data_IF_457450425819
#
_entry.id   IF_457450425819
#
_cell.length_a   1.000
_cell.length_b   1.000
_cell.length_c   1.000
_cell.angle_alpha   90.00
_cell.angle_beta   90.00
_cell.angle_gamma   90.00
#
_symmetry.space_group_name_H-M   'P 1'
#
loop_
_entity.id
_entity.type
_entity.pdbx_description
1 polymer ?
#
# COMPACT_ATOMS: atom_id res chain seq x y z
N UNK A 1 -7.73 -21.06 -4.14
CA UNK A 1 -7.76 -19.72 -4.01
C UNK A 1 -6.65 -19.43 -4.78
N UNK A 2 -6.68 -17.95 -5.22
CA UNK A 2 -5.70 -17.44 -6.20
C UNK A 2 -5.23 -15.76 -5.64
N UNK A 3 -4.09 -16.04 -4.75
CA UNK A 3 -3.28 -14.88 -4.47
C UNK A 3 -2.40 -14.09 -5.38
N UNK A 4 -2.51 -12.78 -5.35
CA UNK A 4 -1.05 -11.80 -6.11
C UNK A 4 -0.42 -11.31 -5.31
N UNK A 5 0.69 -11.15 -4.94
CA UNK A 5 1.24 -10.77 -3.74
C UNK A 5 2.04 -9.22 -4.74
N UNK A 6 1.87 -8.30 -4.40
CA UNK A 6 2.79 -6.63 -5.17
C UNK A 6 3.97 -6.54 -4.62
N UNK A 7 4.69 -5.91 -5.29
CA UNK A 7 6.17 -4.89 -4.82
C UNK A 7 6.44 -4.21 -5.73
N UNK A 8 6.29 -2.82 -5.08
CA UNK A 8 6.67 -1.79 -6.24
C UNK A 8 7.98 -1.00 -5.58
N UNK A 9 9.12 -1.54 -5.92
CA UNK A 9 10.59 -1.39 -5.65
C UNK A 9 11.14 0.01 -5.86
N UNK A 10 11.12 1.20 -5.41
CA UNK A 10 11.97 2.23 -5.62
C UNK A 10 14.24 1.93 -5.18
N UNK A 11 14.74 2.51 -6.21
CA UNK A 11 15.99 2.22 -5.78
C UNK A 11 16.60 2.18 -4.78
N UNK A 12 16.09 3.50 -4.08
CA UNK A 12 16.70 3.49 -2.67
C UNK A 12 16.30 2.34 -2.01
N UNK A 13 14.67 1.44 -2.39
CA UNK A 13 14.68 0.31 -1.21
C UNK A 13 15.65 -0.92 -1.48
N UNK A 14 15.95 -1.15 -2.51
CA UNK A 14 16.49 -2.47 -3.08
C UNK A 14 17.30 -2.88 -2.13
N UNK A 15 18.01 -2.17 -0.61
CA UNK A 15 18.70 -3.11 0.17
C UNK A 15 17.83 -3.85 1.35
N UNK A 16 16.75 -3.06 1.56
CA UNK A 16 15.75 -3.72 2.35
C UNK A 16 14.89 -4.86 1.31
N UNK A 17 14.85 -4.95 -0.31
CA UNK A 17 14.24 -6.38 -0.65
C UNK A 17 14.80 -7.31 -0.35
N UNK A 18 15.97 -7.16 -0.03
CA UNK A 18 16.63 -8.75 0.67
C UNK A 18 15.78 -9.31 1.83
N UNK A 19 15.98 -8.48 2.13
CA UNK A 19 15.04 -9.16 4.21
C UNK A 19 13.70 -9.27 3.33
N UNK A 20 12.84 -8.22 2.96
CA UNK A 20 11.59 -9.02 2.69
C UNK A 20 11.58 -10.41 1.55
N UNK A 21 11.88 -10.40 0.74
CA UNK A 21 12.29 -11.29 -0.02
C UNK A 21 12.93 -12.90 0.79
N UNK A 22 13.87 -12.99 1.11
CA UNK A 22 14.37 -14.17 2.04
C UNK A 22 13.03 -14.28 3.12
N UNK A 23 12.20 -13.37 3.53
CA UNK A 23 10.69 -13.84 4.44
C UNK A 23 10.09 -14.22 3.83
N UNK A 24 9.68 -14.07 2.45
CA UNK A 24 8.66 -14.26 1.28
C UNK A 24 9.31 -15.63 1.41
N UNK A 25 10.22 -15.98 0.75
CA UNK A 25 11.05 -17.35 0.81
C UNK A 25 10.55 -18.31 1.48
N UNK A 26 11.05 -17.98 2.74
CA UNK A 26 10.59 -18.88 4.00
C UNK A 26 9.13 -18.98 4.01
N UNK A 27 8.36 -17.90 3.64
CA UNK A 27 6.79 -17.65 4.28
C UNK A 27 6.21 -19.28 3.32
N UNK A 28 6.92 -19.44 1.70
CA UNK A 28 6.61 -20.40 0.31
C UNK A 28 6.04 -21.76 1.64
N UNK A 29 6.79 -22.14 2.37
CA UNK A 29 7.17 -23.58 3.25
C UNK A 29 6.13 -23.34 4.41
N UNK A 30 5.17 -22.68 4.28
CA UNK A 30 4.05 -22.23 5.49
C UNK A 30 2.65 -22.44 5.14
N UNK A 31 2.50 -22.35 3.44
CA UNK A 31 1.64 -22.21 2.49
C UNK A 31 0.89 -23.25 2.91
N UNK A 32 0.04 -23.29 1.96
CA UNK A 32 -1.30 -24.77 1.80
C UNK A 32 -0.84 -24.80 0.72
N UNK A 33 -1.10 -26.10 -0.06
CA UNK A 33 -0.79 -26.43 -1.63
C UNK A 33 -2.43 -26.48 -2.20
N UNK A 34 -3.27 -25.57 -1.52
CA UNK A 34 -4.47 -25.09 -2.36
C UNK A 34 -4.22 -23.89 -2.48
N UNK A 35 -3.61 -23.07 -2.08
CA UNK A 35 -3.04 -21.73 -2.31
C UNK A 35 -2.10 -21.53 -3.50
N UNK A 36 -2.67 -20.73 -4.40
CA UNK A 36 -2.01 -20.57 -5.32
C UNK A 36 -1.47 -19.08 -5.03
N UNK A 37 -0.13 -18.85 -5.04
CA UNK A 37 0.48 -17.70 -4.75
C UNK A 37 1.75 -17.37 -5.47
N UNK A 38 0.32 -16.26 -6.50
CA UNK A 38 1.88 -15.47 -7.58
C UNK A 38 2.54 -14.08 -7.02
N UNK A 39 3.52 -14.15 -7.12
CA UNK A 39 4.41 -12.60 -6.73
C UNK A 39 4.59 -11.85 -8.21
N UNK A 40 4.36 -10.64 -8.06
CA UNK A 40 4.32 -9.34 -9.42
C UNK A 40 5.84 -8.47 -8.39
N UNK A 41 6.35 -7.86 -9.34
CA UNK A 41 7.51 -7.30 -8.49
C UNK A 41 7.76 -6.08 -9.74
N UNK A 42 8.14 -4.89 -9.68
CA UNK A 42 8.33 -3.98 -10.49
C UNK A 42 9.72 -3.41 -9.65
N UNK A 43 10.69 -3.04 -10.38
CA UNK A 43 12.15 -1.85 -10.62
C UNK A 43 11.43 -0.98 -10.97
N UNK A 44 11.19 0.38 -10.40
CA UNK A 44 11.54 1.56 -10.86
C UNK A 44 12.28 2.36 -11.57
N UNK A 45 12.49 2.52 -12.49
CA UNK A 45 14.07 3.20 -12.92
C UNK A 45 13.39 4.63 -13.68
N UNK A 46 11.93 5.03 -13.56
CA UNK A 46 11.95 6.16 -13.95
C UNK A 46 12.70 7.58 -13.91
N UNK A 47 12.85 8.63 -14.79
CA UNK A 47 13.35 9.84 -14.52
C UNK A 47 13.73 10.17 -13.02
N UNK A 48 12.13 10.21 -12.19
CA UNK A 48 12.38 10.37 -11.02
C UNK A 48 12.55 9.78 -10.40
N UNK A 49 12.46 8.60 -10.19
CA UNK A 49 13.06 7.63 -9.45
C UNK A 49 14.97 7.93 -9.26
N UNK A 50 15.49 7.59 -10.14
CA UNK A 50 16.65 8.21 -10.06
C UNK A 50 17.10 9.37 -9.53
N UNK A 51 16.22 10.24 -10.19
CA UNK A 51 16.52 12.01 -9.40
C UNK A 51 16.80 11.66 -7.48
N UNK A 52 15.63 11.33 -7.73
CA UNK A 52 14.94 11.52 -6.39
C UNK A 52 16.04 10.52 -4.94
N UNK A 53 16.66 9.68 -5.80
CA UNK A 53 17.32 8.54 -5.26
C UNK A 53 18.59 9.25 -4.53
N UNK A 54 19.11 10.18 -5.28
CA UNK A 54 20.32 11.41 -5.13
C UNK A 54 21.92 10.05 -4.98
N UNK A 55 21.40 8.62 -5.54
CA UNK A 55 22.40 7.71 -6.09
C UNK A 55 23.10 8.14 -7.41
N UNK A 56 25.08 8.14 -7.29
CA UNK A 56 25.64 8.21 -8.38
C UNK A 56 25.45 6.84 -9.15
N UNK A 57 25.19 5.74 -8.73
CA UNK A 57 25.02 4.45 -8.66
C UNK A 57 24.38 4.36 -10.81
N UNK A 58 24.85 3.60 -11.18
CA UNK A 58 24.00 3.42 -13.23
C UNK A 58 22.69 2.75 -12.38
N UNK A 59 21.90 2.49 -13.36
CA UNK A 59 20.99 2.09 -13.62
C UNK A 59 21.14 0.05 -13.75
N UNK A 60 22.13 -0.22 -14.36
CA UNK A 60 22.71 -1.59 -14.55
C UNK A 60 22.91 -1.90 -12.79
N UNK A 61 23.25 -1.05 -11.94
CA UNK A 61 23.46 -1.50 -10.74
C UNK A 61 22.33 -2.41 -10.54
N UNK A 62 21.48 -1.53 -10.38
CA UNK A 62 20.17 -1.46 -9.75
C UNK A 62 19.26 -2.97 -10.41
N UNK A 63 19.39 -3.04 -11.52
CA UNK A 63 18.45 -4.34 -12.38
C UNK A 63 19.36 -5.40 -12.16
N UNK A 64 20.62 -5.16 -12.04
CA UNK A 64 21.72 -6.69 -11.76
C UNK A 64 21.25 -6.88 -10.35
N UNK A 65 20.98 -5.98 -9.03
CA UNK A 65 21.25 -6.01 -8.09
C UNK A 65 19.70 -6.71 -7.94
N UNK A 66 18.35 -6.51 -8.50
CA UNK A 66 17.05 -6.77 -8.21
C UNK A 66 16.70 -8.21 -9.51
N UNK A 67 17.49 -8.36 -10.37
CA UNK A 67 17.80 -9.93 -11.01
C UNK A 67 18.24 -10.67 -9.92
N UNK A 68 19.25 -10.81 -8.88
CA UNK A 68 20.25 -11.19 -8.12
C UNK A 68 19.36 -11.63 -7.24
N UNK A 69 18.42 -10.62 -6.77
CA UNK A 69 17.28 -11.07 -4.73
C UNK A 69 15.81 -11.75 -5.72
N UNK A 70 16.18 -11.09 -6.88
CA UNK A 70 14.90 -12.08 -7.54
C UNK A 70 14.80 -14.05 -8.00
N UNK A 71 15.58 -14.58 -7.36
CA UNK A 71 16.39 -16.16 -7.40
C UNK A 71 15.38 -16.01 -5.90
N UNK A 72 15.57 -15.27 -5.24
CA UNK A 72 14.74 -15.79 -3.63
C UNK A 72 13.30 -15.88 -4.35
N UNK A 73 12.55 -15.89 -4.91
CA UNK A 73 11.39 -15.98 -5.06
C UNK A 73 10.71 -17.04 -6.40
N UNK A 74 11.99 -17.89 -6.34
CA UNK A 74 12.24 -18.80 -7.75
C UNK A 74 10.98 -19.97 -7.44
N UNK A 75 10.95 -20.50 -5.86
CA UNK A 75 9.41 -21.05 -5.26
C UNK A 75 7.93 -20.86 -5.91
N UNK A 76 7.62 -19.24 -6.10
CA UNK A 76 6.71 -18.86 -6.60
C UNK A 76 6.72 -18.55 -7.81
N UNK A 77 5.08 -18.50 -8.89
CA UNK A 77 5.26 -18.06 -9.71
C UNK A 77 5.37 -17.03 -9.95
N UNK A 78 6.70 -15.79 -10.49
CA UNK A 78 7.08 -14.57 -10.18
C UNK A 78 7.57 -14.06 -11.33
N UNK A 79 6.57 -13.00 -11.84
CA UNK A 79 6.70 -11.94 -13.05
C UNK A 79 7.42 -10.92 -12.35
N UNK A 80 8.28 -10.48 -13.29
CA UNK A 80 9.12 -9.69 -13.11
C UNK A 80 9.27 -8.23 -13.97
N UNK A 81 8.93 -6.87 -13.54
CA UNK A 81 9.27 -5.96 -14.80
C UNK A 81 10.08 -5.06 -14.15
N UNK A 82 10.75 -4.09 -15.52
CA UNK A 82 11.14 -3.00 -15.34
C UNK A 82 10.73 -1.94 -15.61
N UNK A 83 10.69 -0.70 -14.61
CA UNK A 83 10.13 0.26 -15.56
C UNK A 83 11.38 1.17 -15.70
N UNK A 84 11.26 1.88 -17.02
CA UNK A 84 12.13 2.97 -17.24
C UNK A 84 11.84 3.85 -17.85
N UNK A 85 10.23 4.59 -17.48
CA UNK A 85 9.77 5.54 -18.19
C UNK A 85 10.34 7.08 -17.67
N UNK A 86 9.69 7.53 -18.57
CA UNK A 86 10.08 9.49 -18.60
C UNK A 86 8.97 10.00 -17.31
N UNK A 87 7.82 9.72 -17.21
CA UNK A 87 6.32 9.85 -16.03
C UNK A 87 6.84 8.87 -14.91
N UNK A 88 5.72 9.78 -14.04
CA UNK A 88 5.91 9.11 -12.46
C UNK A 88 5.01 7.78 -12.54
N UNK A 89 5.69 7.16 -11.88
CA UNK A 89 5.13 6.04 -11.71
C UNK A 89 5.39 5.59 -10.15
N UNK A 90 4.28 5.20 -9.72
CA UNK A 90 4.28 4.69 -7.92
C UNK A 90 3.58 3.59 -8.26
N UNK A 91 3.27 3.21 -6.90
CA UNK A 91 2.80 1.45 -6.24
C UNK A 91 1.35 1.72 -6.96
N UNK A 92 0.57 2.50 -6.98
CA UNK A 92 -0.45 3.17 -7.11
C UNK A 92 -0.94 2.09 -8.76
N UNK A 93 -0.10 2.59 -9.63
CA UNK A 93 0.03 2.50 -11.20
C UNK A 93 0.48 1.13 -11.42
N UNK A 94 1.31 0.28 -10.34
CA UNK A 94 1.63 -1.15 -10.54
C UNK A 94 0.71 -1.76 -10.26
N UNK A 95 -0.19 -1.19 -8.93
CA UNK A 95 -1.34 -2.29 -8.45
C UNK A 95 -2.55 -2.16 -9.61
N UNK A 96 -2.54 -1.27 -10.32
CA UNK A 96 -3.70 -0.93 -11.16
C UNK A 96 -3.17 -1.73 -12.58
N UNK A 97 -1.87 -2.30 -12.77
CA UNK A 97 -1.67 -2.81 -13.90
C UNK A 97 -1.91 -4.03 -13.52
N UNK A 98 -1.21 -4.62 -11.97
CA UNK A 98 -1.80 -6.01 -12.06
C UNK A 98 -2.69 -6.78 -11.42
N UNK A 99 -4.05 -5.53 -12.00
CA UNK A 99 -5.68 -5.90 -11.60
C UNK A 99 -5.83 -7.65 -12.88
N UNK A 100 -6.44 -8.74 -12.48
CA UNK A 100 -6.18 -9.95 -13.09
C UNK A 100 -7.68 -10.65 -12.81
N UNK A 101 -8.30 -10.79 -13.44
CA UNK A 101 -9.71 -11.55 -13.65
C UNK A 101 -9.30 -12.94 -13.11
N UNK A 102 -8.40 -13.65 -12.82
CA UNK A 102 -7.85 -15.29 -12.24
C UNK A 102 -7.63 -14.70 -10.90
N UNK A 103 -7.28 -13.25 -10.42
CA UNK A 103 -6.72 -13.82 -8.74
C UNK A 103 -8.31 -13.51 -8.27
N UNK A 104 -8.34 -13.88 -6.90
CA UNK A 104 -9.43 -13.40 -5.80
C UNK A 104 -8.81 -12.69 -4.74
N UNK A 105 -7.72 -12.42 -4.02
CA UNK A 105 -7.16 -11.86 -3.21
C UNK A 105 -5.64 -11.10 -3.83
N UNK A 106 -5.66 -9.95 -3.63
CA UNK A 106 -4.34 -8.91 -3.56
C UNK A 106 -3.72 -8.43 -2.39
N UNK A 107 -2.22 -8.93 -2.74
CA UNK A 107 -1.51 -8.63 -1.53
C UNK A 107 -0.75 -7.52 -1.57
N UNK A 108 -0.68 -6.42 -1.22
CA UNK A 108 0.38 -5.37 -1.20
C UNK A 108 1.18 -5.00 -0.42
N UNK A 109 2.45 -5.37 -0.85
CA UNK A 109 4.19 -5.75 0.65
C UNK A 109 4.72 -4.09 -0.23
N UNK A 110 5.16 -3.22 0.76
CA UNK A 110 6.28 -2.57 0.64
C UNK A 110 7.45 -2.98 0.83
N UNK A 111 8.51 -3.05 0.30
CA UNK A 111 9.72 -3.61 0.46
C UNK A 111 10.66 -3.40 1.74
N UNK A 112 10.24 -1.92 1.83
CA UNK A 112 10.69 -1.84 3.69
C UNK A 112 10.40 -2.35 4.88
N UNK A 113 9.46 -3.64 4.83
CA UNK A 113 8.63 -4.68 5.21
C UNK A 113 9.62 -5.41 6.02
N UNK A 114 9.64 -5.77 7.41
CA UNK A 114 10.24 -6.99 7.94
C UNK A 114 9.14 -7.60 8.46
N UNK A 115 8.76 -9.06 8.05
CA UNK A 115 7.72 -9.78 8.54
C UNK A 115 8.01 -11.34 9.22
N UNK A 116 7.23 -12.06 9.81
CA UNK A 116 7.71 -12.90 10.48
C UNK A 116 7.75 -14.08 8.89
N UNK A 117 7.68 -15.98 9.03
CA UNK A 117 7.88 -16.84 7.82
C UNK A 117 6.49 -17.00 7.82
N UNK A 118 6.11 -16.83 8.69
CA UNK A 118 4.35 -17.34 9.35
C UNK A 118 3.38 -16.04 8.55
N UNK A 119 3.63 -15.02 8.60
CA UNK A 119 2.94 -13.44 8.71
C UNK A 119 1.75 -13.61 7.02
N UNK A 120 2.20 -14.58 6.11
CA UNK A 120 1.52 -14.44 4.99
C UNK A 120 0.81 -15.36 4.56
N UNK A 121 1.18 -17.01 5.48
CA UNK A 121 -0.04 -17.77 5.99
C UNK A 121 -1.02 -17.84 7.13
N UNK A 122 -0.91 -16.69 7.72
CA UNK A 122 -1.74 -16.41 8.98
C UNK A 122 -3.11 -15.41 7.94
N UNK A 123 -2.19 -14.42 6.86
CA UNK A 123 -3.06 -13.04 6.58
C UNK A 123 -4.38 -14.34 5.60
N UNK A 124 -3.36 -15.27 4.63
CA UNK A 124 -4.29 -16.01 3.75
C UNK A 124 -5.30 -16.95 4.86
N UNK A 125 -4.90 -17.53 5.96
CA UNK A 125 -6.01 -18.09 6.78
C UNK A 125 -7.18 -17.17 7.06
N UNK A 126 -6.81 -16.15 7.73
CA UNK A 126 -7.69 -15.08 8.39
C UNK A 126 -8.62 -14.79 6.68
N UNK A 127 -8.09 -14.34 5.92
CA UNK A 127 -9.39 -14.17 4.80
C UNK A 127 -9.99 -15.14 4.26
N UNK A 128 -9.94 -16.99 4.48
CA UNK A 128 -11.12 -17.42 4.23
C UNK A 128 -11.98 -17.39 5.27
N UNK A 129 -11.91 -16.52 6.52
CA UNK A 129 -12.90 -16.51 7.93
C UNK A 129 -13.76 -15.27 7.60
N UNK A 130 -13.51 -14.29 6.83
CA UNK A 130 -14.19 -13.28 6.62
C UNK A 130 -15.30 -12.96 5.33
N UNK A 131 -16.35 -12.49 5.90
CA UNK A 131 -18.03 -12.98 4.66
C UNK A 131 -17.98 -11.50 4.61
N UNK A 132 -17.56 -10.64 4.69
CA UNK A 132 -17.83 -9.20 4.24
C UNK A 132 -17.71 -8.95 2.82
N UNK A 133 -18.84 -8.70 1.85
CA UNK A 133 -18.42 -8.18 0.32
C UNK A 133 -16.90 -7.22 0.22
N UNK A 134 -17.10 -6.61 1.01
CA UNK A 134 -15.82 -5.74 1.02
C UNK A 134 -14.79 -6.17 2.13
N UNK A 135 -13.40 -6.19 1.67
CA UNK A 135 -12.40 -5.98 2.99
C UNK A 135 -11.22 -6.00 3.01
N UNK A 136 -10.85 -5.50 3.69
CA UNK A 136 -9.02 -5.67 4.17
C UNK A 136 -8.58 -6.32 5.40
N UNK A 137 -7.45 -6.88 5.11
CA UNK A 137 -6.78 -7.49 6.41
C UNK A 137 -6.16 -6.49 6.51
N UNK A 138 -5.37 -6.05 7.55
CA UNK A 138 -3.37 -6.09 7.70
C UNK A 138 -2.98 -5.85 8.82
N UNK A 139 -2.31 -6.80 9.02
CA UNK A 139 -1.48 -7.43 10.24
C UNK A 139 -1.28 -6.11 11.03
N UNK A 140 -0.47 -6.18 12.79
CA UNK A 140 -0.30 -4.88 13.21
C UNK A 140 0.97 -4.79 12.92
N UNK A 141 1.29 -3.55 12.40
CA UNK A 141 2.66 -2.70 11.94
C UNK A 141 3.21 -1.80 13.27
N UNK A 142 4.83 -2.19 13.45
CA UNK A 142 5.32 -1.12 14.31
C UNK A 142 6.35 -0.39 13.31
N UNK A 143 6.89 0.50 13.69
CA UNK A 143 7.48 1.31 12.43
C UNK A 143 9.29 1.10 13.98
N UNK A 144 9.87 1.03 13.20
CA UNK A 144 11.52 0.89 13.49
C UNK A 144 12.08 2.55 12.56
N UNK A 145 12.43 3.27 14.09
CA UNK A 145 13.01 4.24 14.06
C UNK A 145 11.45 5.44 13.72
N UNK A 146 12.07 6.55 13.44
CA UNK A 146 11.41 8.07 13.56
C UNK A 146 11.07 8.62 11.69
N UNK A 147 9.78 7.79 11.34
CA UNK A 147 9.67 7.98 10.05
C UNK A 147 8.46 9.36 10.37
N UNK A 148 8.56 10.66 9.55
CA UNK A 148 8.14 11.34 9.57
C UNK A 148 6.59 11.35 8.79
N UNK A 149 5.73 10.43 8.95
CA UNK A 149 5.02 10.04 8.09
C UNK A 149 3.04 10.92 8.57
N UNK A 150 3.34 11.56 10.35
CA UNK A 150 3.09 12.13 10.59
C UNK A 150 2.41 13.45 10.13
N UNK A 151 3.16 14.30 9.60
CA UNK A 151 3.29 15.29 8.78
C UNK A 151 2.81 15.47 7.61
N UNK A 152 2.81 14.41 6.82
CA UNK A 152 1.82 14.35 5.67
C UNK A 152 0.16 13.62 6.17
N UNK A 153 -0.09 12.66 6.98
CA UNK A 153 -1.30 11.91 6.83
C UNK A 153 -1.99 12.61 8.01
N UNK A 154 -1.47 13.46 8.65
CA UNK A 154 -2.07 14.29 9.65
C UNK A 154 -3.82 14.81 9.16
N UNK A 155 -4.75 14.63 9.48
CA UNK A 155 -5.41 15.22 9.56
C UNK A 155 -6.16 16.59 9.48
N UNK A 156 -5.54 16.93 10.94
CA UNK A 156 -5.43 18.51 10.87
C UNK A 156 -4.58 19.64 10.11
N UNK A 157 -3.94 19.06 9.37
CA UNK A 157 -3.85 19.80 8.14
C UNK A 157 -4.64 20.05 7.13
N UNK A 158 -5.57 19.65 6.81
CA UNK A 158 -6.60 19.05 5.59
C UNK A 158 -7.67 19.60 6.38
N UNK A 159 -8.30 20.75 5.36
CA UNK A 159 -10.28 21.60 5.69
C UNK A 159 -10.34 21.06 4.80
N UNK A 160 -11.23 19.88 4.45
CA UNK A 160 -12.40 19.54 3.28
C UNK A 160 -13.76 18.89 3.72
N UNK A 161 -14.47 19.02 3.04
CA UNK A 161 -15.91 18.98 3.33
C UNK A 161 -16.41 17.39 3.83
N UNK A 162 -15.00 16.84 4.02
CA UNK A 162 -15.10 15.06 4.58
C UNK A 162 -13.69 14.94 5.52
N UNK A 163 -13.57 16.28 5.94
CA UNK A 163 -13.05 16.49 7.10
C UNK A 163 -13.15 15.46 8.27
N UNK A 164 -14.95 14.93 8.85
CA UNK A 164 -15.04 14.26 9.84
C UNK A 164 -14.87 13.04 9.84
N UNK A 165 -14.12 12.77 8.64
CA UNK A 165 -13.83 11.05 7.99
C UNK A 165 -12.32 11.10 8.37
N UNK A 166 -11.68 12.29 8.90
CA UNK A 166 -10.23 11.76 8.94
C UNK A 166 -9.91 11.87 10.33
N UNK A 167 -10.69 12.33 11.66
CA UNK A 167 -10.53 12.11 13.07
C UNK A 167 -10.26 10.58 13.05
N UNK A 168 -9.11 10.33 12.62
CA UNK A 168 -9.26 9.18 13.70
C UNK A 168 -7.59 8.49 13.81
N UNK A 169 -6.93 8.48 14.98
CA UNK A 169 -5.88 7.80 14.92
C UNK A 169 -5.68 6.48 14.57
N UNK A 170 -5.71 6.37 13.19
CA UNK A 170 -5.58 4.71 13.32
C UNK A 170 -4.18 4.36 13.47
N UNK A 171 -3.22 5.25 13.24
CA UNK A 171 -1.66 5.37 14.12
C UNK A 171 -1.89 4.61 15.77
N UNK A 172 -2.62 4.85 16.25
CA UNK A 172 -3.17 4.45 17.92
C UNK A 172 -3.81 3.48 17.70
N UNK A 173 -4.59 2.72 16.76
CA UNK A 173 -4.96 1.58 16.20
C UNK A 173 -3.91 0.21 15.85
N UNK A 174 -3.20 0.76 15.03
CA UNK A 174 -2.57 -0.26 14.32
C UNK A 174 -0.88 -0.08 14.90
N UNK A 175 -0.72 1.12 15.43
CA UNK A 175 0.67 1.42 15.97
C UNK A 175 1.38 1.01 17.42
N UNK A 176 -0.52 1.06 18.40
CA UNK A 176 0.23 1.33 19.57
C UNK A 176 -0.68 0.48 20.42
N UNK A 177 -1.48 -0.59 19.89
CA UNK A 177 -2.31 -1.29 20.53
C UNK A 177 -1.12 -2.55 20.41
N UNK A 178 -0.76 -2.74 22.02
CA UNK A 178 0.16 -3.97 22.23
C UNK A 178 -1.04 -5.16 22.63
N UNK A 179 -1.68 -5.95 21.57
CA UNK A 179 -2.33 -6.98 21.56
C UNK A 179 -1.87 -8.14 22.65
N UNK A 180 -2.17 -8.80 22.96
CA UNK A 180 -1.56 -10.29 23.42
C UNK A 180 -1.26 -10.96 22.36
N UNK A 181 0.04 -11.13 22.23
CA UNK A 181 0.73 -11.96 20.93
C UNK A 181 0.73 -13.59 20.83
N UNK A 182 -0.21 -14.03 21.93
CA UNK A 182 -0.76 -15.17 21.70
C UNK A 182 -2.18 -15.68 21.40
N UNK A 183 -2.75 -14.84 20.91
CA UNK A 183 -3.97 -14.65 20.64
C UNK A 183 -3.98 -14.08 18.66
N UNK A 184 -3.67 -15.54 17.99
CA UNK A 184 -4.63 -14.83 16.50
C UNK A 184 -5.81 -14.75 16.15
N UNK A 185 -6.22 -13.85 15.90
CA UNK A 185 -7.34 -13.16 16.00
C UNK A 185 -7.76 -12.02 14.99
N UNK A 186 -8.83 -11.79 14.02
CA UNK A 186 -9.72 -10.74 13.43
C UNK A 186 -10.26 -9.51 14.41
N UNK A 187 -9.82 -8.90 14.48
CA UNK A 187 -10.23 -7.65 14.79
C UNK A 187 -10.37 -6.26 14.50
N UNK A 188 -12.33 -6.67 13.73
CA UNK A 188 -13.31 -6.24 13.14
C UNK A 188 -12.29 -3.80 13.19
N UNK A 189 -11.67 -3.16 13.25
CA UNK A 189 -11.71 -2.12 13.42
C UNK A 189 -12.58 -0.94 12.75
N UNK A 190 -13.10 0.27 14.23
CA UNK A 190 -14.04 1.12 13.93
C UNK A 190 -13.44 1.71 12.58
N UNK A 191 -12.78 2.33 12.76
CA UNK A 191 -12.15 3.05 11.09
C UNK A 191 -11.36 2.49 10.02
N UNK A 192 -10.85 2.72 9.19
CA UNK A 192 -10.42 2.03 8.15
C UNK A 192 -9.35 3.21 7.17
N UNK A 193 -8.46 2.55 7.35
CA UNK A 193 -7.09 3.16 6.21
C UNK A 193 -6.37 1.99 5.74
N UNK A 194 -6.37 2.18 4.18
CA UNK A 194 -5.35 1.55 3.02
C UNK A 194 -4.56 2.35 3.08
N UNK A 195 -3.38 1.54 3.31
CA UNK A 195 -2.04 2.25 3.26
C UNK A 195 -1.31 1.85 2.70
N UNK A 196 -1.55 0.21 2.00
CA UNK A 196 -0.90 -0.67 1.12
C UNK A 196 1.05 -0.89 1.64
N UNK A 197 0.72 -0.90 2.68
CA UNK A 197 1.72 -1.70 3.47
C UNK A 197 2.10 -3.11 3.46
N UNK A 198 1.22 -3.54 3.70
CA UNK A 198 1.29 -4.63 3.92
C UNK A 198 -0.34 -5.59 4.31
N UNK A 199 -1.16 -5.17 2.74
CA UNK A 199 -2.49 -5.43 3.19
C UNK A 199 -2.85 -5.88 2.15
N UNK A 200 -3.74 -6.86 2.56
CA UNK A 200 -4.93 -8.03 1.94
C UNK A 200 -6.03 -7.29 1.86
N UNK A 201 -6.02 -7.49 0.31
CA UNK A 201 -7.47 -7.14 -0.28
C UNK A 201 -8.01 -7.77 -1.00
N UNK A 202 -9.56 -7.75 -0.70
CA UNK A 202 -10.27 -9.30 -1.45
C UNK A 202 -10.54 -8.73 -2.69
N UNK A 203 -10.94 -9.28 -3.94
CA UNK A 203 -11.08 -8.70 -5.38
C UNK A 203 -12.53 -7.93 -5.67
N UNK A 204 -13.18 -7.67 -4.39
CA UNK A 204 -14.58 -7.25 -4.71
C UNK A 204 -14.33 -5.89 -4.29
N UNK A 205 -13.68 -5.22 -3.25
CA UNK A 205 -12.58 -4.60 -2.97
C UNK A 205 -11.72 -3.50 -3.87
N UNK A 206 -10.81 -4.82 -4.08
CA UNK A 206 -9.96 -4.01 -5.18
C UNK A 206 -10.22 -3.48 -6.37
N UNK A 207 -11.08 -4.14 -6.94
CA UNK A 207 -11.77 -3.94 -8.12
C UNK A 207 -12.94 -3.03 -8.46
N UNK A 208 -14.24 -2.99 -7.23
CA UNK A 208 -15.20 -2.54 -7.43
C UNK A 208 -15.12 -0.98 -6.49
N UNK A 209 -14.38 -0.89 -5.49
CA UNK A 209 -14.89 -0.16 -4.37
C UNK A 209 -13.47 0.87 -4.44
N UNK A 210 -12.35 0.16 -4.84
CA UNK A 210 -11.04 0.98 -4.23
C UNK A 210 -10.97 1.92 -6.35
N UNK A 211 -11.18 3.14 -5.64
CA UNK A 211 -10.97 3.67 -6.51
C UNK A 211 -9.68 3.98 -7.42
N UNK A 212 -9.02 3.31 -8.39
CA UNK A 212 -8.05 3.60 -9.14
C UNK A 212 -8.31 4.50 -10.25
N UNK A 213 -7.95 5.89 -9.92
CA UNK A 213 -8.47 7.28 -10.99
C UNK A 213 -7.02 6.72 -12.13
N UNK A 214 -7.13 6.39 -13.26
CA UNK A 214 -6.01 6.24 -14.05
C UNK A 214 -4.94 7.49 -13.93
N UNK A 215 -5.61 9.26 -14.14
CA UNK A 215 -5.01 10.19 -14.46
C UNK A 215 -4.10 10.09 -12.99
N UNK A 216 -4.55 9.91 -11.73
CA UNK A 216 -3.95 9.48 -10.67
C UNK A 216 -2.47 9.17 -11.14
N UNK A 217 -1.29 9.95 -10.91
CA UNK A 217 0.31 9.36 -10.89
C UNK A 217 1.18 9.47 -9.26
N UNK A 218 1.64 7.90 -9.36
CA UNK A 218 2.35 8.07 -8.13
C UNK A 218 2.21 7.74 -7.40
N UNK A 219 2.38 8.52 -5.91
CA UNK A 219 2.66 8.50 -4.79
C UNK A 219 1.80 9.69 -4.31
N UNK A 220 0.82 9.99 -3.47
CA UNK A 220 0.29 11.11 -3.35
C UNK A 220 -0.64 11.01 -2.05
N UNK A 221 -1.56 12.07 -1.41
CA UNK A 221 -2.00 12.31 -0.53
C UNK A 221 -3.09 10.76 -0.86
N UNK A 222 -2.83 9.98 -0.74
CA UNK A 222 -3.66 8.00 -1.11
C UNK A 222 -3.62 7.66 0.18
N UNK A 223 -3.09 8.25 0.86
CA UNK A 223 -3.50 8.17 2.38
C UNK A 223 -4.24 8.61 3.22
N UNK A 224 -4.62 9.92 3.05
CA UNK A 224 -5.64 10.72 3.26
C UNK A 224 -7.09 10.13 2.36
N UNK A 225 -6.88 10.26 0.71
CA UNK A 225 -8.06 9.72 0.02
C UNK A 225 -8.49 8.49 0.73
N UNK A 226 -7.93 7.58 0.85
CA UNK A 226 -7.70 6.12 1.48
C UNK A 226 -9.21 6.31 2.73
N UNK A 227 -8.01 7.01 3.50
CA UNK A 227 -9.02 6.68 4.86
C UNK A 227 -10.32 7.37 4.71
N UNK A 228 -10.12 8.66 3.48
CA UNK A 228 -11.69 9.44 3.97
C UNK A 228 -12.80 8.36 2.45
N UNK A 229 -12.59 8.03 1.34
CA UNK A 229 -13.33 6.89 1.40
C UNK A 229 -13.76 5.66 1.65
N UNK A 230 -12.59 5.22 2.72
CA UNK A 230 -13.17 4.21 3.07
C UNK A 230 -14.02 4.00 4.41
N UNK A 231 -14.29 5.23 5.14
CA UNK A 231 -14.63 5.59 6.30
C UNK A 231 -16.19 5.81 5.85
N UNK A 232 -15.71 6.57 4.58
CA UNK A 232 -17.16 7.26 4.22
C UNK A 232 -18.05 6.28 3.61
N UNK A 233 -17.93 5.17 3.09
CA UNK A 233 -18.53 3.79 1.98
C UNK A 233 -19.14 3.02 3.23
N UNK A 234 -18.44 3.03 4.60
CA UNK A 234 -18.62 2.39 5.33
C UNK A 234 -19.86 2.96 6.48
N UNK A 235 -19.89 4.02 6.39
CA UNK A 235 -20.94 5.31 7.08
C UNK A 235 -22.32 5.47 6.55
N UNK A 236 -22.15 4.84 4.98
CA UNK A 236 -23.24 4.77 4.33
C UNK A 236 -23.70 3.59 4.08
N UNK A 237 -23.49 2.62 4.62
CA UNK A 237 -24.17 1.18 5.49
C UNK A 237 -23.42 0.21 4.14
N UNK A 238 -22.07 0.76 3.19
CA UNK A 238 -21.29 -0.51 2.45
C UNK A 238 -21.32 -1.34 3.20
N UNK A 239 -21.23 -3.07 3.04
CA UNK A 239 -20.77 -4.17 3.51
C UNK A 239 -19.34 -4.48 3.19
N UNK A 240 -18.62 -3.42 4.27
CA UNK A 240 -17.21 -3.01 3.91
C UNK A 240 -16.37 -3.17 5.15
N UNK A 241 -15.45 -3.91 5.71
CA UNK A 241 -14.83 -4.17 6.81
C UNK A 241 -13.14 -4.18 6.46
N UNK A 242 -12.20 -3.06 7.45
CA UNK A 242 -10.84 -3.53 7.81
C UNK A 242 -10.91 -4.22 8.72
N UNK A 243 -10.14 -5.64 8.81
CA UNK A 243 -9.82 -6.26 10.02
C UNK A 243 -8.39 -6.28 10.66
N UNK A 244 -7.50 -5.89 11.52
CA UNK A 244 -6.78 -5.85 11.88
C UNK A 244 -6.26 -7.33 12.83
N UNK A 245 -5.25 -8.31 11.78
CA UNK A 245 -4.85 -9.06 12.08
C UNK A 245 -3.81 -9.25 13.40
N UNK A 246 -4.04 -9.81 14.26
CA UNK A 246 -3.67 -9.82 15.66
C UNK A 246 -2.57 -11.11 15.63
N UNK A 247 -1.35 -10.76 16.29
CA UNK A 247 -0.65 -11.54 17.00
C UNK A 247 0.27 -11.90 15.54
N UNK A 248 0.42 -10.98 14.72
CA UNK A 248 1.60 -10.72 13.77
C UNK A 248 1.97 -9.83 13.56
N UNK A 249 2.89 -8.80 14.14
CA UNK A 249 3.82 -8.37 13.64
C UNK A 249 4.66 -7.67 12.72
N UNK A 250 4.09 -6.69 11.89
CA UNK A 250 4.86 -6.18 10.79
C UNK A 250 6.32 -5.02 11.43
N UNK A 251 7.26 -5.18 11.10
CA UNK A 251 8.44 -3.81 11.22
C UNK A 251 8.60 -2.78 10.08
N UNK A 252 7.62 -1.77 9.64
CA UNK A 252 8.61 -1.26 8.80
C UNK A 252 10.08 -0.33 9.03
N UNK A 253 10.88 -0.35 8.05
CA UNK A 253 12.20 0.42 8.26
C UNK A 253 11.82 1.80 7.43
N UNK A 254 12.38 2.48 7.93
CA UNK A 254 12.27 4.04 7.16
C UNK A 254 13.34 3.68 6.01
N UNK A 255 12.75 4.26 5.14
CA UNK A 255 13.57 3.55 3.51
C UNK A 255 13.57 5.02 2.77
N UNK A 256 14.80 5.59 2.23
CA UNK A 256 15.01 6.52 1.37
C UNK A 256 14.71 7.66 1.27
N UNK A 257 13.92 8.63 0.95
CA UNK A 257 13.25 10.06 1.26
C UNK A 257 12.11 10.31 2.22
N UNK A 258 12.18 9.42 2.99
CA UNK A 258 11.18 9.00 4.00
C UNK A 258 12.00 8.44 5.17
N UNK A 259 13.40 8.67 5.38
CA UNK A 259 14.40 8.51 6.61
C UNK A 259 14.70 9.97 6.82
N UNK A 260 14.63 9.49 8.63
CA UNK A 260 15.03 11.06 9.07
C UNK A 260 15.84 12.17 8.61
N UNK A 261 16.91 11.57 7.81
CA UNK A 261 18.41 12.65 7.22
C UNK A 261 17.53 12.88 5.64
N UNK A 262 16.39 12.70 5.08
CA UNK A 262 15.97 13.46 3.74
C UNK A 262 14.68 13.77 3.69
N UNK A 263 14.49 14.60 4.59
CA UNK A 263 13.24 15.28 4.31
C UNK A 263 13.09 15.78 2.73
N UNK A 264 14.14 16.60 2.62
CA UNK A 264 14.08 17.33 1.60
C UNK A 264 13.82 16.59 0.27
N UNK A 265 14.37 15.39 -0.02
CA UNK A 265 13.78 14.27 -0.95
C UNK A 265 12.52 14.28 -1.14
N UNK A 266 11.68 13.93 0.18
CA UNK A 266 10.18 13.89 0.29
C UNK A 266 9.50 15.26 -0.28
N UNK A 267 10.01 16.40 0.40
CA UNK A 267 9.40 17.68 0.10
C UNK A 267 9.06 17.64 -1.71
N UNK A 268 10.69 17.24 -2.21
CA UNK A 268 10.48 17.36 -4.11
C UNK A 268 9.89 16.15 -4.38
N UNK A 269 9.47 15.17 -3.61
CA UNK A 269 8.68 14.55 -4.17
C UNK A 269 7.40 14.57 -4.33
N UNK A 270 6.88 15.37 -2.84
CA UNK A 270 5.41 15.75 -2.96
C UNK A 270 5.10 17.01 -3.92
N UNK A 271 6.29 17.70 -4.41
CA UNK A 271 6.03 18.19 -5.11
C UNK A 271 6.07 18.26 -6.36
N UNK A 272 6.59 17.10 -6.91
CA UNK A 272 6.79 16.62 -8.48
C UNK A 272 5.23 15.88 -8.52
N UNK A 273 5.05 15.31 -7.44
CA UNK A 273 3.37 14.69 -7.40
C UNK A 273 2.43 15.51 -7.68
N UNK A 274 2.47 16.64 -7.36
CA UNK A 274 1.58 17.91 -7.08
C UNK A 274 1.37 18.34 -8.55
N UNK A 275 2.73 18.45 -8.71
CA UNK A 275 3.02 19.02 -10.30
C UNK A 275 2.08 18.43 -11.55
N UNK A 276 2.84 16.99 -11.51
CA UNK A 276 2.60 15.82 -12.07
C UNK A 276 0.86 15.35 -12.92
N UNK A 277 0.58 15.53 -11.63
CA UNK A 277 -1.17 15.34 -11.67
C UNK A 277 -1.81 16.79 -11.63
N UNK A 278 -1.26 17.86 -12.19
CA UNK A 278 -2.06 19.31 -11.89
C UNK A 278 -2.88 19.82 -10.99
N UNK A 279 -2.39 19.35 -9.58
CA UNK A 279 -2.50 19.43 -8.84
C UNK A 279 -1.80 20.34 -7.81
N UNK A 280 -2.20 21.91 -7.54
CA UNK A 280 -1.77 23.14 -6.98
C UNK A 280 -0.80 22.99 -5.67
N UNK A 281 0.57 23.66 -5.81
CA UNK A 281 0.86 23.47 -4.61
C UNK A 281 0.75 24.48 -3.36
N UNK A 282 -0.24 25.22 -3.57
CA UNK A 282 -1.13 25.75 -2.70
C UNK A 282 -2.33 24.84 -1.72
N UNK A 283 -2.27 24.91 -0.62
CA UNK A 283 -3.38 23.85 0.30
C UNK A 283 -4.52 24.33 -0.61
N UNK A 284 -5.29 25.36 -0.25
CA UNK A 284 -6.46 25.65 -0.43
C UNK A 284 -6.63 24.82 -2.31
N UNK A 285 -5.85 24.50 -2.77
CA UNK A 285 -5.83 24.39 -4.62
C UNK A 285 -5.66 22.53 -4.20
N UNK A 286 -4.96 21.94 -3.30
CA UNK A 286 -4.70 20.97 -3.35
C UNK A 286 -5.92 20.12 -2.82
N UNK A 287 -6.34 20.69 -1.42
CA UNK A 287 -7.89 20.42 -1.34
C UNK A 287 -9.14 20.20 -1.85
N UNK A 288 -8.97 21.46 -3.07
CA UNK A 288 -9.92 21.55 -4.00
C UNK A 288 -9.74 20.20 -4.76
N UNK A 289 -8.62 19.44 -5.28
CA UNK A 289 -8.42 18.98 -6.29
C UNK A 289 -8.64 17.17 -5.60
N UNK A 290 -8.44 17.09 -4.01
CA UNK A 290 -8.57 16.26 -3.40
C UNK A 290 -10.05 15.82 -3.35
N UNK A 291 -10.81 16.85 -3.18
CA UNK A 291 -12.54 16.81 -3.46
C UNK A 291 -12.77 16.58 -4.58
N UNK A 292 -12.23 16.87 -6.09
CA UNK A 292 -12.91 16.37 -6.84
C UNK A 292 -12.70 15.19 -6.75
N UNK A 293 -11.78 14.13 -6.52
CA UNK A 293 -11.62 12.89 -7.07
C UNK A 293 -12.18 12.06 -5.71
N UNK A 294 -12.33 12.44 -4.95
CA UNK A 294 -13.45 12.19 -3.40
C UNK A 294 -14.66 11.84 -4.35
N UNK A 295 -15.29 13.08 -5.02
CA UNK A 295 -16.57 13.70 -5.43
C UNK A 295 -16.65 12.75 -6.93
N UNK A 296 -15.77 12.65 -7.59
CA UNK A 296 -15.72 11.04 -8.71
C UNK A 296 -16.03 9.78 -8.20
N UNK A 297 -15.24 9.96 -7.15
CA UNK A 297 -15.66 8.50 -6.43
C UNK A 297 -16.90 8.11 -5.99
N UNK A 298 -17.47 8.72 -5.34
CA UNK A 298 -18.35 8.93 -5.11
C UNK A 298 -19.34 8.88 -5.95
N UNK A 299 -19.22 9.84 -6.87
CA UNK A 299 -20.15 9.69 -8.19
C UNK A 299 -19.91 7.98 -8.92
N UNK A 300 -18.69 7.35 -9.23
CA UNK A 300 -19.10 6.09 -9.79
C UNK A 300 -19.35 5.21 -8.84
N UNK A 301 -19.19 5.22 -7.31
CA UNK A 301 -19.63 4.27 -6.88
C UNK A 301 -21.53 4.21 -6.16
N UNK A 302 -21.91 5.22 -6.86
CA UNK A 302 -23.49 5.59 -7.24
C UNK A 302 -23.90 5.17 -8.35
N UNK A 303 -22.97 5.11 -9.42
CA UNK A 303 -23.56 4.56 -10.96
C UNK A 303 -23.23 3.33 -10.91
N UNK A 304 -22.52 2.83 -10.08
CA UNK A 304 -22.27 0.81 -9.53
C UNK A 304 -23.28 0.86 -8.74
N UNK A 305 -23.82 1.32 -8.20
CA UNK A 305 -25.17 1.21 -7.30
C UNK A 305 -24.53 1.03 -6.20
N UNK A 306 -23.21 0.80 -5.54
CA UNK A 306 -22.64 0.43 -4.54
C UNK A 306 -23.45 1.68 -3.60
N UNK A 307 -22.94 2.88 -3.55
CA UNK A 307 -23.79 3.87 -2.77
C UNK A 307 -25.19 3.86 -3.24
N UNK A 308 -25.74 4.57 -2.12
CA UNK A 308 -27.06 5.19 -2.75
C UNK A 308 -27.67 6.78 -2.73
#
# INVERSE_FOLDING_TARGET
MNYKITYHIMPWEIDYVLLSFTQLKKSKYHLSDEDNVTVETVLNLSSYAIDWNQSKLPKEFFIEKYHQLSILLEDYTHIKHIYEGDQLYGHLDFQRECISPETDFYISICPDMYFSEHALSYLIEASKQVTNKYFIITPQISKVGDADWDEITNPKYVNIPYSDYLEVDIFDVIYNNRYNEEEKSLYPTKKSKWAGWFDLFNKAFYEELCPFHEDWKGYGPWDLYSLIITNYVKQQGVDFQQYLLQGETIWMYPSGPLAKNNLNGFAQYYKDFLHLNNIPSQRQEFESKLNEYLQRTIDQLKEKNILK
#
